data_IF_678496719260
#
_entry.id   IF_678496719260
#
_cell.length_a   1.000
_cell.length_b   1.000
_cell.length_c   1.000
_cell.angle_alpha   90.00
_cell.angle_beta   90.00
_cell.angle_gamma   90.00
#
_symmetry.space_group_name_H-M   'P 1'
#
loop_
_entity.id
_entity.type
_entity.pdbx_description
1 polymer ?
#
# COMPACT_ATOMS: atom_id res chain seq x y z
N UNK A 1 -4.26 16.06 17.38
CA UNK A 1 -4.03 15.96 16.25
C UNK A 1 -3.51 14.22 16.25
N UNK A 2 -5.13 13.39 14.81
CA UNK A 2 -4.35 12.25 14.96
C UNK A 2 -3.23 11.77 14.11
N UNK A 3 -2.45 11.50 14.18
CA UNK A 3 -0.82 11.14 13.96
C UNK A 3 -1.11 10.20 12.65
N UNK A 4 -0.73 10.69 11.23
CA UNK A 4 -0.65 9.58 10.55
C UNK A 4 0.69 8.65 10.68
N UNK A 5 1.16 8.70 11.91
CA UNK A 5 2.26 7.29 12.15
C UNK A 5 1.06 5.88 12.18
N UNK A 6 -0.36 6.14 12.71
CA UNK A 6 -0.91 4.77 12.57
C UNK A 6 -0.94 3.93 11.71
N UNK A 7 -0.85 4.66 9.70
CA UNK A 7 -1.07 3.59 8.92
C UNK A 7 0.28 3.26 8.84
N UNK A 8 1.48 2.85 9.46
CA UNK A 8 2.80 2.63 9.19
C UNK A 8 2.49 0.96 9.46
N UNK A 9 2.85 0.00 8.36
CA UNK A 9 2.47 -1.28 8.52
C UNK A 9 1.33 -1.73 8.25
N UNK A 10 0.41 -0.79 7.66
CA UNK A 10 -1.13 -0.84 7.01
C UNK A 10 -0.79 -1.37 5.24
N UNK A 11 -1.95 -2.40 4.76
CA UNK A 11 -1.88 -1.97 3.46
C UNK A 11 -2.95 -1.18 3.06
N UNK A 12 -2.08 -1.44 1.75
CA UNK A 12 -3.29 -0.25 0.71
C UNK A 12 -3.48 -1.17 -0.72
N UNK A 13 -4.51 -0.33 -1.49
CA UNK A 13 -4.39 -0.43 -3.17
C UNK A 13 -4.06 1.04 -3.72
N UNK A 14 -3.37 0.83 -4.41
CA UNK A 14 -2.90 2.59 -4.98
C UNK A 14 -4.71 2.29 -6.75
N UNK A 15 -5.22 3.79 -5.72
CA UNK A 15 -6.02 4.27 -6.78
C UNK A 15 -5.77 5.30 -7.62
N UNK A 16 -4.01 5.56 -7.71
CA UNK A 16 -3.55 6.19 -9.23
C UNK A 16 -2.41 6.07 -8.87
N UNK A 17 -1.92 5.47 -9.99
CA UNK A 17 -0.12 5.02 -9.69
C UNK A 17 0.65 5.79 -9.44
N UNK A 18 1.64 5.54 -8.89
CA UNK A 18 3.10 6.34 -8.39
C UNK A 18 4.04 6.22 -9.84
N UNK A 19 4.61 7.51 -9.66
CA UNK A 19 5.82 7.36 -10.82
C UNK A 19 6.89 7.49 -10.47
N UNK A 20 7.40 6.76 -9.16
CA UNK A 20 8.43 6.29 -8.69
C UNK A 20 9.09 7.65 -8.08
N UNK A 21 10.13 7.93 -7.89
CA UNK A 21 10.58 9.67 -7.22
C UNK A 21 9.96 10.95 -8.27
N UNK A 22 9.51 10.31 -9.72
CA UNK A 22 9.34 11.59 -10.17
C UNK A 22 7.82 12.35 -10.02
N UNK A 23 6.98 11.34 -8.73
CA UNK A 23 5.50 12.01 -8.43
C UNK A 23 5.12 10.75 -7.68
N UNK A 24 4.21 11.20 -7.34
CA UNK A 24 3.08 10.64 -6.43
C UNK A 24 1.43 10.23 -7.04
N UNK A 25 1.48 8.83 -6.81
CA UNK A 25 0.35 8.81 -6.56
C UNK A 25 -0.56 8.50 -5.71
N UNK A 26 -1.93 8.16 -5.82
CA UNK A 26 -2.60 8.19 -4.26
C UNK A 26 -3.40 6.47 -4.17
N UNK A 27 -3.04 5.63 -2.68
CA UNK A 27 -3.27 5.26 -2.05
C UNK A 27 -4.56 5.06 -1.29
N UNK A 28 -5.45 3.98 -1.13
CA UNK A 28 -6.69 3.56 -0.11
C UNK A 28 -6.19 2.77 0.97
N UNK A 29 -5.99 3.19 1.88
CA UNK A 29 -5.18 2.43 2.68
C UNK A 29 -6.36 2.28 4.28
N UNK A 30 -6.32 0.65 4.09
CA UNK A 30 -7.00 0.37 5.61
C UNK A 30 -6.94 0.51 6.73
N UNK A 31 -7.13 1.18 7.59
CA UNK A 31 -6.88 1.88 9.10
C UNK A 31 -8.05 2.36 9.60
N UNK A 32 -7.99 2.35 11.19
CA UNK A 32 -8.60 2.82 12.33
C UNK A 32 -10.37 2.04 12.07
N UNK A 33 -10.39 1.29 11.72
CA UNK A 33 -11.72 0.57 11.30
C UNK A 33 -12.03 0.40 9.74
N UNK A 34 -11.67 1.97 9.22
CA UNK A 34 -12.52 2.09 7.50
C UNK A 34 -11.16 2.07 6.73
N UNK A 35 -11.35 2.69 5.42
CA UNK A 35 -10.55 3.30 4.68
C UNK A 35 -10.18 4.80 4.04
N UNK A 36 -8.67 5.24 4.26
CA UNK A 36 -8.22 6.38 4.63
C UNK A 36 -7.93 6.95 3.07
N UNK A 37 -7.62 7.87 2.32
CA UNK A 37 -6.68 8.34 0.81
C UNK A 37 -5.21 8.77 1.53
N UNK A 38 -4.36 8.38 0.80
CA UNK A 38 -3.21 9.02 0.92
C UNK A 38 -2.40 9.51 -0.19
N UNK A 39 -1.74 10.78 -0.33
CA UNK A 39 -0.56 10.36 -1.26
C UNK A 39 0.78 9.72 -1.12
N UNK A 40 0.88 9.02 -1.83
CA UNK A 40 1.44 7.55 -2.13
C UNK A 40 2.87 8.24 -2.65
N UNK A 41 4.14 7.85 -2.20
CA UNK A 41 5.68 8.01 -2.59
C UNK A 41 5.95 6.40 -2.83
N UNK A 42 6.83 5.82 -3.92
CA UNK A 42 7.58 4.91 -3.72
C UNK A 42 8.79 4.98 -4.66
N UNK A 43 9.76 4.25 -4.45
CA UNK A 43 10.92 4.30 -5.26
C UNK A 43 10.52 4.52 -6.88
N UNK A 44 10.00 2.95 -6.84
CA UNK A 44 9.94 2.54 -8.46
C UNK A 44 8.73 2.74 -9.06
N UNK A 45 8.15 3.45 -10.18
CA UNK A 45 6.67 3.50 -10.38
C UNK A 45 5.78 2.12 -9.96
N UNK A 46 4.58 2.43 -9.92
CA UNK A 46 3.76 1.31 -9.29
C UNK A 46 2.36 1.66 -10.31
N UNK A 47 1.59 0.79 -11.00
CA UNK A 47 0.56 0.93 -11.59
C UNK A 47 -0.37 1.08 -10.64
N UNK A 48 -1.94 1.14 -11.16
CA UNK A 48 -2.78 1.57 -9.87
C UNK A 48 -3.74 0.47 -10.07
N UNK A 49 -4.16 -0.49 -8.80
CA UNK A 49 -4.64 -1.85 -8.31
C UNK A 49 -3.20 -2.32 -7.82
N UNK A 50 -2.02 -2.01 -7.47
CA UNK A 50 -1.12 -2.86 -7.20
C UNK A 50 -1.31 -2.08 -5.87
N UNK A 51 -1.43 -3.88 -5.00
CA UNK A 51 -1.10 -3.80 -3.48
C UNK A 51 0.24 -2.88 -2.87
N UNK A 52 0.00 -2.33 -1.52
CA UNK A 52 0.99 -2.33 -1.23
C UNK A 52 1.05 -1.68 0.24
N UNK A 53 2.51 -1.69 0.86
CA UNK A 53 2.60 -1.88 2.30
C UNK A 53 2.98 -0.28 2.34
N UNK A 54 2.53 0.54 3.49
CA UNK A 54 3.22 1.73 3.90
C UNK A 54 4.01 1.32 4.77
N UNK A 55 5.13 2.17 4.50
CA UNK A 55 6.50 1.91 5.47
C UNK A 55 7.20 2.91 6.20
N UNK A 56 6.51 4.08 5.91
CA UNK A 56 7.08 5.39 6.55
C UNK A 56 5.48 6.69 5.96
N UNK A 57 5.33 7.25 7.62
CA UNK A 57 4.83 8.61 7.28
C UNK A 57 5.47 9.84 6.88
N UNK A 58 5.20 10.45 6.25
CA UNK A 58 5.92 12.01 5.62
C UNK A 58 5.42 12.37 6.10
N UNK A 59 3.69 12.64 6.89
CA UNK A 59 3.16 13.64 7.34
C UNK A 59 2.51 14.38 6.43
N UNK A 60 1.16 15.16 6.79
CA UNK A 60 0.72 15.76 6.19
C UNK A 60 -0.10 15.22 4.97
N UNK A 61 -0.86 14.11 5.05
CA UNK A 61 -1.60 13.20 4.28
C UNK A 61 -0.47 12.33 3.22
N UNK A 62 0.65 12.30 3.53
CA UNK A 62 1.62 11.91 2.68
C UNK A 62 1.96 10.47 3.23
N UNK A 63 2.52 9.02 2.55
CA UNK A 63 3.41 8.20 2.51
C UNK A 63 4.49 7.69 1.92
N UNK A 64 5.08 6.64 2.42
CA UNK A 64 6.11 5.79 1.60
C UNK A 64 5.78 4.66 1.60
N UNK A 65 5.50 4.04 0.24
CA UNK A 65 4.71 2.64 0.16
C UNK A 65 5.80 1.90 -0.73
N UNK A 66 5.58 0.39 -0.72
CA UNK A 66 5.82 -0.50 -1.20
C UNK A 66 5.31 -1.47 -1.74
N UNK A 67 5.48 -1.73 -3.16
CA UNK A 67 4.75 -3.36 -3.50
C UNK A 67 4.45 -4.48 -2.88
N UNK A 68 3.30 -4.67 -2.07
CA UNK A 68 3.09 -5.81 -1.05
C UNK A 68 2.61 -7.21 -2.11
N UNK A 69 3.52 -7.91 -2.10
CA UNK A 69 2.72 -9.38 -1.95
C UNK A 69 2.30 -9.82 -1.16
N UNK A 70 1.16 -10.70 -0.19
CA UNK A 70 0.77 -10.92 0.76
C UNK A 70 1.48 -12.53 0.96
N UNK A 71 2.08 -13.05 1.63
CA UNK A 71 2.96 -14.27 1.88
C UNK A 71 1.90 -15.67 1.88
N UNK A 72 0.67 -15.12 1.78
CA UNK A 72 -0.49 -16.27 1.99
C UNK A 72 -0.60 -16.40 1.07
N UNK A 73 -0.89 -15.57 -0.20
CA UNK A 73 -0.92 -15.72 -1.82
C UNK A 73 0.17 -16.83 -2.21
N UNK A 74 0.96 -16.74 -1.74
CA UNK A 74 2.09 -18.06 -2.27
C UNK A 74 2.19 -19.40 -1.44
N UNK A 75 1.55 -19.40 -0.28
CA UNK A 75 0.61 -20.46 0.00
C UNK A 75 -0.13 -21.25 -0.03
N UNK A 76 -1.06 -20.62 -0.93
CA UNK A 76 -2.35 -20.60 -1.84
C UNK A 76 -2.15 -21.60 -2.87
N UNK A 77 -1.08 -21.64 -3.44
CA UNK A 77 -0.61 -22.05 -4.71
C UNK A 77 -0.47 -23.49 -4.32
N UNK A 78 -0.79 -24.23 -3.63
CA UNK A 78 -0.87 -25.88 -3.56
C UNK A 78 -2.32 -26.56 -3.29
N UNK A 79 -2.59 -26.19 -3.07
CA UNK A 79 -4.30 -26.87 -2.66
C UNK A 79 -4.83 -27.37 -3.47
N UNK A 80 -4.38 -27.71 -4.81
CA UNK A 80 -5.25 -28.18 -5.77
C UNK A 80 -5.09 -29.64 -6.43
N UNK A 81 -4.09 -30.44 -5.19
CA UNK A 81 -4.14 -31.17 -6.30
C UNK A 81 -4.42 -32.81 -5.00
N UNK A 82 -5.52 -32.60 -4.25
CA UNK A 82 -6.00 -34.06 -3.46
C UNK A 82 -7.34 -34.26 -4.35
N UNK A 83 -6.86 -35.16 -4.91
CA UNK A 83 -8.20 -36.13 -5.83
C UNK A 83 -8.03 -37.31 -6.00
#
# INVERSE_FOLDING_TARGET
MVSDEAVVGCDGELVIGTRGAAGAGEVLVRVRGGTETFLAWSAEPLARGTRVLVVTSRGGRQVDVIEWADPLDALAGDAGDAG
#
